data_IF_025381822476
#
_entry.id   IF_025381822476
#
_cell.length_a   1.000
_cell.length_b   1.000
_cell.length_c   1.000
_cell.angle_alpha   90.00
_cell.angle_beta   90.00
_cell.angle_gamma   90.00
#
_symmetry.space_group_name_H-M   'P 1'
#
loop_
_entity.id
_entity.type
_entity.pdbx_description
1 polymer ?
#
# COMPACT_ATOMS: atom_id res chain seq x y z
N UNK A 1 7.00 5.99 -29.30
CA UNK A 1 7.02 6.38 -28.11
C UNK A 1 5.84 5.36 -27.41
N UNK A 2 6.12 4.76 -26.28
CA UNK A 2 4.91 3.34 -25.99
C UNK A 2 3.68 4.07 -25.42
N UNK A 3 2.89 3.52 -25.81
CA UNK A 3 1.39 3.86 -24.70
C UNK A 3 1.53 3.71 -23.38
N UNK A 4 0.82 4.64 -22.72
CA UNK A 4 0.37 5.11 -21.49
C UNK A 4 -0.02 3.93 -20.79
N UNK A 5 0.57 3.89 -19.22
CA UNK A 5 -0.49 2.54 -19.04
C UNK A 5 -1.76 3.11 -17.97
N UNK A 6 -2.50 2.51 -18.20
CA UNK A 6 -3.92 2.32 -18.26
C UNK A 6 -4.01 1.95 -16.40
N UNK A 7 -5.09 2.34 -15.61
CA UNK A 7 -5.11 1.39 -14.51
C UNK A 7 -5.67 0.24 -14.62
N UNK A 8 -6.12 -0.16 -15.54
CA UNK A 8 -6.30 -1.63 -15.29
C UNK A 8 -5.30 -2.72 -15.94
N UNK A 9 -4.52 -2.12 -16.46
CA UNK A 9 -3.22 -2.34 -16.68
C UNK A 9 -1.89 -2.55 -15.37
N UNK A 10 -2.11 -1.94 -15.21
CA UNK A 10 -1.48 -1.66 -13.68
C UNK A 10 -1.64 -2.76 -12.50
N UNK A 11 -3.17 -2.51 -12.55
CA UNK A 11 -4.26 -3.70 -11.49
C UNK A 11 -3.94 -4.78 -12.02
N UNK A 12 -3.81 -5.43 -13.47
CA UNK A 12 -3.52 -6.38 -14.19
C UNK A 12 -2.02 -6.90 -13.41
N UNK A 13 -1.06 -6.24 -13.36
CA UNK A 13 0.29 -6.04 -12.97
C UNK A 13 0.55 -6.54 -11.39
N UNK A 14 -0.66 -5.65 -10.71
CA UNK A 14 0.04 -5.94 -9.65
C UNK A 14 -0.71 -7.17 -9.04
N UNK A 15 -1.60 -7.75 -9.58
CA UNK A 15 -2.18 -8.85 -9.16
C UNK A 15 -0.97 -10.25 -9.33
N UNK A 16 -0.42 -9.90 -10.70
CA UNK A 16 0.94 -11.13 -11.09
C UNK A 16 1.78 -10.87 -9.98
N UNK A 17 1.95 -9.95 -9.40
CA UNK A 17 2.77 -9.75 -8.35
C UNK A 17 2.70 -10.00 -6.87
N UNK A 18 1.29 -10.85 -6.67
CA UNK A 18 0.56 -11.01 -5.40
C UNK A 18 0.67 -12.25 -5.13
N UNK A 19 0.87 -13.17 -6.16
CA UNK A 19 1.09 -14.34 -5.93
C UNK A 19 0.33 -15.76 -7.05
N UNK A 20 -0.41 -15.35 -8.06
CA UNK A 20 -0.75 -16.33 -8.77
C UNK A 20 -0.64 -16.69 -10.28
N UNK A 21 0.38 -15.92 -10.47
CA UNK A 21 1.34 -16.31 -11.82
C UNK A 21 2.65 -16.01 -12.12
N UNK A 22 3.43 -17.13 -12.49
CA UNK A 22 4.97 -16.69 -12.45
C UNK A 22 5.45 -16.21 -13.18
N UNK A 23 6.59 -15.43 -13.51
CA UNK A 23 7.49 -14.01 -14.06
C UNK A 23 7.75 -14.02 -15.69
N UNK A 24 6.74 -15.56 -16.15
CA UNK A 24 6.26 -14.99 -17.31
C UNK A 24 4.82 -15.01 -18.15
N UNK A 25 4.29 -14.92 -17.00
CA UNK A 25 2.72 -14.23 -17.49
C UNK A 25 2.14 -12.87 -17.77
N UNK A 26 3.16 -11.87 -17.55
CA UNK A 26 3.07 -10.66 -17.49
C UNK A 26 2.78 -9.92 -18.93
N UNK A 27 3.06 -10.16 -19.88
CA UNK A 27 3.60 -10.16 -21.65
C UNK A 27 2.21 -10.50 -22.31
N UNK A 28 1.66 -11.52 -21.79
CA UNK A 28 0.55 -12.38 -22.46
C UNK A 28 -0.59 -11.65 -22.26
N UNK A 29 -1.01 -11.25 -21.12
CA UNK A 29 -2.06 -10.50 -21.14
C UNK A 29 -2.33 -8.82 -20.92
N UNK A 30 -0.91 -7.93 -21.56
CA UNK A 30 -0.53 -7.06 -22.04
C UNK A 30 -0.08 -7.02 -23.36
N UNK A 31 -0.93 -7.62 -24.45
CA UNK A 31 -0.39 -8.07 -25.44
C UNK A 31 0.61 -6.88 -26.72
N UNK A 32 0.62 -5.58 -26.26
CA UNK A 32 0.77 -3.98 -26.45
C UNK A 32 2.02 -4.15 -25.46
N UNK A 33 2.83 -4.60 -24.32
CA UNK A 33 3.50 -3.92 -23.56
C UNK A 33 4.55 -5.38 -23.40
N UNK A 34 5.97 -4.87 -23.53
CA UNK A 34 7.10 -5.92 -23.37
C UNK A 34 7.52 -6.13 -22.30
N UNK A 35 7.82 -7.86 -21.54
CA UNK A 35 7.78 -8.38 -20.65
C UNK A 35 8.75 -7.00 -19.88
N UNK A 36 9.78 -6.25 -20.74
CA UNK A 36 10.86 -5.21 -20.31
C UNK A 36 10.16 -4.38 -19.48
N UNK A 37 9.04 -3.71 -20.39
CA UNK A 37 8.35 -2.57 -19.76
C UNK A 37 7.23 -3.11 -18.68
N UNK A 38 6.83 -4.19 -18.86
CA UNK A 38 6.11 -4.91 -17.67
C UNK A 38 7.17 -5.05 -16.04
N UNK A 39 8.27 -5.51 -15.74
CA UNK A 39 9.03 -5.70 -15.30
C UNK A 39 9.55 -3.99 -14.68
N UNK A 40 10.06 -2.98 -15.81
CA UNK A 40 10.26 -1.45 -15.28
C UNK A 40 9.06 -0.39 -14.35
N UNK A 41 8.15 -0.85 -14.83
CA UNK A 41 6.89 -0.71 -14.59
C UNK A 41 6.60 -1.18 -13.00
N UNK A 42 6.85 -2.61 -13.09
CA UNK A 42 6.63 -3.29 -11.50
C UNK A 42 7.90 -2.83 -10.73
N UNK A 43 8.83 -2.53 -11.04
CA UNK A 43 9.73 -1.80 -10.20
C UNK A 43 9.68 -0.49 -9.54
N UNK A 44 8.87 0.36 -10.69
CA UNK A 44 8.08 2.00 -10.11
C UNK A 44 6.87 1.96 -9.08
N UNK A 45 6.29 0.72 -9.30
CA UNK A 45 5.11 0.33 -8.79
C UNK A 45 5.86 -0.25 -7.35
N UNK A 46 6.66 -0.61 -7.38
CA UNK A 46 7.91 -1.39 -6.11
C UNK A 46 8.16 -0.28 -4.99
N UNK A 47 8.81 0.30 -5.98
CA UNK A 47 9.44 1.61 -5.48
C UNK A 47 8.30 2.76 -4.44
N UNK A 48 7.22 2.48 -5.52
CA UNK A 48 5.91 3.54 -5.19
C UNK A 48 5.50 2.45 -3.57
N UNK A 49 5.03 1.30 -3.27
CA UNK A 49 5.10 0.47 -2.54
C UNK A 49 5.98 0.34 -1.29
N UNK A 50 7.56 0.41 -1.42
CA UNK A 50 8.46 0.45 -0.30
C UNK A 50 8.68 1.60 0.50
N UNK A 51 7.78 2.55 -0.31
CA UNK A 51 7.99 3.99 0.60
C UNK A 51 7.51 4.21 1.95
N UNK A 52 8.41 4.66 2.64
CA UNK A 52 7.15 5.18 3.52
C UNK A 52 5.93 5.86 3.61
N UNK A 53 4.79 5.44 4.52
CA UNK A 53 3.79 6.23 4.83
C UNK A 53 3.99 7.58 4.51
N UNK A 54 3.13 8.53 3.97
CA UNK A 54 3.08 9.72 4.42
C UNK A 54 2.29 10.06 5.62
N UNK A 55 2.32 11.49 6.15
CA UNK A 55 1.50 11.49 7.66
C UNK A 55 -0.29 11.79 6.72
N UNK A 56 0.02 12.16 4.90
CA UNK A 56 -1.74 12.26 4.64
C UNK A 56 -2.17 10.71 3.92
N UNK A 57 -1.55 9.68 4.21
CA UNK A 57 -1.74 8.74 3.74
C UNK A 57 -2.40 7.58 5.03
N UNK A 58 -1.23 8.36 6.59
CA UNK A 58 -1.61 7.86 7.82
C UNK A 58 -2.83 8.22 8.37
N UNK A 59 -3.04 9.66 8.00
CA UNK A 59 -4.63 9.89 7.92
C UNK A 59 -6.16 9.63 7.36
N UNK A 60 -5.63 9.00 6.04
CA UNK A 60 -6.72 8.23 5.30
C UNK A 60 -6.37 7.21 6.00
N UNK A 61 -5.66 6.45 6.44
CA UNK A 61 -5.58 5.20 7.05
C UNK A 61 -6.95 5.21 8.25
N UNK A 62 -6.41 6.07 9.22
CA UNK A 62 -7.14 6.55 10.12
C UNK A 62 -8.94 6.84 10.25
N UNK A 63 -9.00 7.62 8.49
CA UNK A 63 -10.73 7.78 8.84
C UNK A 63 -11.22 6.47 8.19
N UNK A 64 -10.61 5.93 7.30
CA UNK A 64 -10.68 4.55 6.70
C UNK A 64 -11.67 3.60 7.57
N UNK A 65 -10.60 3.62 8.59
CA UNK A 65 -10.47 3.09 9.79
C UNK A 65 -12.10 2.92 10.49
N UNK A 66 -12.20 3.93 10.69
CA UNK A 66 -12.95 4.85 11.58
C UNK A 66 -14.19 4.54 11.26
N UNK A 67 -14.51 4.85 9.81
CA UNK A 67 -15.55 4.41 8.96
C UNK A 67 -15.92 3.22 8.62
N UNK A 68 -14.97 2.06 8.52
CA UNK A 68 -15.58 0.88 7.51
C UNK A 68 -14.75 -0.10 8.36
N UNK A 69 -13.90 -0.12 9.57
CA UNK A 69 -13.45 -1.38 10.79
C UNK A 69 -12.11 -1.51 9.53
N UNK A 70 -11.47 -2.98 10.34
CA UNK A 70 -10.32 -3.31 9.71
C UNK A 70 -10.40 -3.87 8.42
N UNK A 71 -10.96 -3.31 7.50
CA UNK A 71 -11.21 -3.88 5.52
C UNK A 71 -9.96 -3.22 5.15
N UNK A 72 -9.33 -3.98 5.34
CA UNK A 72 -7.26 -3.77 4.55
C UNK A 72 -7.59 -3.86 3.30
N UNK A 73 -8.36 -4.71 2.56
CA UNK A 73 -8.59 -5.24 1.62
C UNK A 73 -9.10 -3.88 0.95
N UNK A 74 -10.06 -3.62 1.33
CA UNK A 74 -11.14 -1.80 1.05
C UNK A 74 -10.23 -0.85 0.86
N UNK A 75 -9.27 -0.70 1.71
CA UNK A 75 -8.42 0.73 1.75
C UNK A 75 -7.17 -0.06 0.45
N UNK A 76 -6.56 -0.95 0.40
CA UNK A 76 -5.73 -1.12 -0.45
C UNK A 76 -6.37 -0.64 -1.62
N UNK A 77 -7.73 -0.82 -1.95
CA UNK A 77 -7.78 -0.34 -3.06
C UNK A 77 -7.86 1.32 -3.27
N UNK A 78 -7.80 1.88 -2.49
CA UNK A 78 -8.13 3.56 -2.10
C UNK A 78 -6.62 4.20 -2.42
N UNK A 79 -5.80 3.41 -1.66
CA UNK A 79 -4.78 4.03 -0.73
C UNK A 79 -3.41 3.35 -1.95
N UNK A 80 -3.79 2.18 -2.93
CA UNK A 80 -2.94 1.75 -3.99
C UNK A 80 -1.60 0.80 -3.42
N UNK A 81 -1.89 0.34 -2.09
CA UNK A 81 -0.75 -0.21 -1.42
C UNK A 81 -1.20 -1.41 -0.65
N UNK A 82 -0.66 -2.57 -0.63
CA UNK A 82 -0.61 -3.72 -0.39
C UNK A 82 -1.83 -3.71 1.20
N UNK A 83 -2.63 -4.57 1.77
CA UNK A 83 -3.32 -4.72 2.83
C UNK A 83 -2.64 -4.97 3.88
N UNK A 84 -1.36 -5.73 3.41
CA UNK A 84 -0.88 -6.19 4.66
C UNK A 84 -0.17 -4.49 4.74
N UNK A 85 0.71 -4.18 4.14
CA UNK A 85 1.51 -2.74 4.57
C UNK A 85 0.57 -1.75 5.68
N UNK A 86 -1.08 -1.98 4.96
CA UNK A 86 -1.75 -0.68 5.46
C UNK A 86 -1.92 -1.09 7.05
N UNK A 87 -2.14 -2.72 7.31
CA UNK A 87 -2.63 -3.06 8.39
C UNK A 87 -1.49 -2.88 9.61
N UNK A 88 0.36 -3.15 8.96
CA UNK A 88 1.60 -2.57 9.53
C UNK A 88 1.55 -1.83 10.00
N UNK A 89 1.34 -0.46 9.14
CA UNK A 89 1.11 0.76 9.05
C UNK A 89 0.17 1.23 10.91
N UNK A 90 -0.94 0.89 10.56
CA UNK A 90 -2.15 0.42 11.51
C UNK A 90 -1.59 0.63 12.95
N UNK A 91 -1.10 -0.70 12.95
CA UNK A 91 -0.64 -1.02 14.00
C UNK A 91 0.73 -0.34 15.02
N UNK A 92 1.78 -0.13 13.56
CA UNK A 92 2.69 0.75 14.58
C UNK A 92 2.15 2.02 15.17
N UNK A 93 1.08 2.88 14.31
CA UNK A 93 0.61 3.90 14.76
C UNK A 93 -0.35 3.65 15.71
N UNK A 94 -1.12 2.71 15.99
CA UNK A 94 -1.43 2.13 17.62
C UNK A 94 -1.01 1.96 18.74
N UNK A 95 0.37 1.25 18.58
CA UNK A 95 1.06 1.36 19.02
C UNK A 95 2.15 2.72 19.89
N UNK A 96 2.22 3.60 18.67
CA UNK A 96 2.96 4.91 19.27
C UNK A 96 1.92 6.06 20.28
N UNK A 97 0.20 5.79 19.35
CA UNK A 97 -0.08 6.59 20.51
C UNK A 97 -0.13 6.11 21.68
N UNK A 98 -0.67 4.86 21.98
CA UNK A 98 -0.58 4.41 23.33
C UNK A 98 0.88 4.58 23.91
N UNK A 99 2.19 4.61 23.34
CA UNK A 99 3.44 5.15 24.36
C UNK A 99 3.44 6.77 24.17
N UNK A 100 3.10 7.52 23.83
CA UNK A 100 2.17 9.04 24.55
C UNK A 100 1.40 9.21 24.69
N UNK A 101 0.56 8.47 25.22
CA UNK A 101 -0.69 8.46 26.50
C UNK A 101 0.00 8.41 27.52
N UNK A 102 1.01 7.30 27.72
CA UNK A 102 1.72 7.08 29.05
C UNK A 102 2.81 7.79 29.38
N UNK A 103 3.42 8.25 28.48
CA UNK A 103 4.46 9.34 29.14
C UNK A 103 3.57 10.52 29.54
N UNK A 104 2.55 10.77 28.87
CA UNK A 104 2.39 12.00 29.34
C UNK A 104 1.48 11.75 30.42
N UNK A 105 0.89 10.71 31.09
CA UNK A 105 0.09 10.17 31.97
C UNK A 105 1.47 10.13 33.45
N UNK A 106 2.59 9.84 33.09
CA UNK A 106 3.46 9.52 33.56
C UNK A 106 4.28 11.23 34.27
N UNK A 107 4.13 11.89 32.87
CA UNK A 107 4.77 13.36 33.30
C UNK A 107 3.40 13.97 33.99
N UNK A 108 2.30 14.06 33.90
CA UNK A 108 1.33 14.34 34.78
C UNK A 108 1.17 14.49 36.23
N UNK A 109 2.07 12.78 36.75
CA UNK A 109 2.17 12.47 37.95
C UNK A 109 3.59 12.90 38.60
N UNK A 110 4.02 13.80 38.26
CA UNK A 110 5.36 14.16 38.29
C UNK A 110 5.56 15.70 38.39
N UNK A 111 4.35 16.51 38.27
CA UNK A 111 3.81 17.94 38.32
C UNK A 111 2.95 18.24 39.13
#
# INVERSE_FOLDING_TARGET
>A
MSRAWSPKEVNILVSFDNGECGRRMKAFYLSHKTAKQCADKLKDIRGYVDRPFTPFECDMIRQLYRKHGPRWRRMSAILHRSPQMIMECWFAMDEEAKRIRKKMAVQRLLS
#
